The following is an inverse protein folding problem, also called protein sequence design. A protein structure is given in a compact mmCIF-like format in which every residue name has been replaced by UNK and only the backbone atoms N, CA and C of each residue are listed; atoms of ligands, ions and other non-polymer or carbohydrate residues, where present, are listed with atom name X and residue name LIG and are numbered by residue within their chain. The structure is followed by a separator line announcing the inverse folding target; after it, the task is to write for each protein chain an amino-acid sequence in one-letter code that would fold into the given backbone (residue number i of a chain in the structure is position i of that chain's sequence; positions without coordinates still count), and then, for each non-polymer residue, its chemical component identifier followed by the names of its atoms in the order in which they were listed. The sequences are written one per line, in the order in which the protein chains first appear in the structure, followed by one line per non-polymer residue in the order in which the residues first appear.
data_IF_801351466157
#
_entry.id   IF_801351466157
#
_cell.length_a   1.000
_cell.length_b   1.000
_cell.length_c   1.000
_cell.angle_alpha   90.00
_cell.angle_beta   90.00
_cell.angle_gamma   90.00
#
_symmetry.space_group_name_H-M   'P 1'
#
loop_
_entity.id
_entity.type
_entity.pdbx_description
1 polymer ?
#
# COMPACT_ATOMS: atom_id res chain seq x y z
N UNK A 1 -17.28 -25.79 20.94
CA UNK A 1 -15.78 -25.29 21.38
C UNK A 1 -15.26 -25.40 20.44
N UNK A 2 -14.68 -24.81 19.29
CA UNK A 2 -13.50 -25.02 18.41
C UNK A 2 -13.66 -23.57 18.09
N UNK A 3 -12.42 -22.69 18.47
CA UNK A 3 -11.93 -21.41 18.02
C UNK A 3 -11.04 -21.80 16.80
N UNK A 4 -11.68 -21.43 15.89
CA UNK A 4 -10.99 -21.51 14.74
C UNK A 4 -10.35 -19.62 14.15
N UNK A 5 -8.81 -19.47 14.80
CA UNK A 5 -8.20 -18.67 14.88
C UNK A 5 -8.32 -18.08 13.67
N UNK A 6 -9.20 -17.35 12.80
CA UNK A 6 -8.38 -16.92 11.45
C UNK A 6 -7.07 -17.09 11.40
N UNK A 7 -6.74 -17.61 10.66
CA UNK A 7 -5.13 -17.69 10.19
C UNK A 7 -5.15 -16.45 8.85
N UNK A 8 -4.38 -14.92 9.74
CA UNK A 8 -4.50 -14.33 9.04
C UNK A 8 -3.20 -14.22 8.05
N UNK A 9 -4.00 -14.80 6.75
CA UNK A 9 -2.67 -15.08 5.59
C UNK A 9 -2.65 -13.47 5.34
N UNK A 10 -1.54 -12.94 5.80
CA UNK A 10 -1.13 -11.74 5.25
C UNK A 10 -0.49 -12.60 3.76
N UNK A 11 -1.32 -11.70 2.92
CA UNK A 11 -1.18 -11.99 1.59
C UNK A 11 0.03 -10.96 1.13
N UNK A 12 0.45 -11.63 0.21
CA UNK A 12 2.06 -10.98 -0.25
C UNK A 12 1.33 -9.89 -1.15
N UNK A 13 2.20 -8.96 -0.87
CA UNK A 13 2.09 -7.20 -1.73
C UNK A 13 3.10 -8.06 -3.29
N UNK A 14 2.56 -7.06 -4.22
CA UNK A 14 3.02 -7.05 -5.41
C UNK A 14 2.59 -5.62 -6.03
N UNK A 15 3.71 -5.19 -7.33
CA UNK A 15 3.16 -3.88 -7.58
C UNK A 15 2.42 -3.63 -8.68
N UNK A 16 1.51 -4.98 -8.57
CA UNK A 16 0.13 -5.23 -9.38
C UNK A 16 -1.23 -4.93 -8.38
N UNK A 17 -0.91 -4.73 -7.31
CA UNK A 17 -1.49 -4.85 -6.04
C UNK A 17 -2.16 -2.95 -5.89
N UNK A 18 -2.19 -2.28 -6.45
CA UNK A 18 -2.19 -0.67 -5.76
C UNK A 18 -2.73 -0.69 -4.58
N UNK A 19 -4.49 -1.05 -4.59
CA UNK A 19 -5.10 -0.87 -3.70
C UNK A 19 -4.97 -1.16 -2.87
N UNK A 20 -4.68 -2.23 -2.53
CA UNK A 20 -3.90 -3.26 -1.16
C UNK A 20 -2.76 -3.08 -0.60
N UNK A 21 -1.92 -2.54 -1.42
CA UNK A 21 -0.51 -1.36 -0.76
C UNK A 21 -1.24 -0.09 -0.23
N UNK A 22 -1.84 1.08 -0.80
CA UNK A 22 -2.54 2.16 -0.41
C UNK A 22 -3.16 2.00 0.90
N UNK A 23 -3.93 0.51 1.18
CA UNK A 23 -4.58 0.43 2.50
C UNK A 23 -3.82 0.13 3.12
N UNK A 24 -2.52 -0.61 2.81
CA UNK A 24 -1.34 -0.86 3.90
C UNK A 24 -0.65 0.59 4.74
N UNK A 25 -0.41 1.19 3.30
CA UNK A 25 0.41 2.51 3.62
C UNK A 25 -0.56 3.71 4.19
N UNK A 26 -1.60 3.69 4.19
CA UNK A 26 -2.70 4.20 4.97
C UNK A 26 -2.62 3.88 6.50
N UNK A 27 -2.71 2.88 6.72
CA UNK A 27 -2.68 1.79 8.06
C UNK A 27 -1.40 1.94 8.49
N UNK A 28 -0.26 2.27 8.05
CA UNK A 28 1.36 2.55 8.95
C UNK A 28 1.31 4.08 8.74
N UNK A 29 0.58 5.01 7.58
CA UNK A 29 0.76 6.67 7.66
C UNK A 29 -0.82 6.81 7.71
N UNK A 30 -1.50 6.67 8.77
CA UNK A 30 -2.72 7.07 9.04
C UNK A 30 -2.52 8.70 9.07
N UNK A 31 -3.57 9.57 8.16
CA UNK A 31 -4.02 11.01 7.88
C UNK A 31 -2.83 12.07 7.80
N UNK A 32 -1.99 11.00 6.72
CA UNK A 32 -0.77 11.70 5.89
C UNK A 32 -1.73 13.21 4.72
N UNK A 33 -1.38 13.86 5.00
CA UNK A 33 -1.34 14.89 3.54
C UNK A 33 -0.72 14.49 2.10
N UNK A 34 -1.89 13.53 1.48
CA UNK A 34 -1.52 13.10 0.44
C UNK A 34 -1.00 14.39 -1.11
N UNK A 35 -1.19 15.59 -0.90
CA UNK A 35 -0.91 16.34 -1.72
C UNK A 35 1.35 16.54 -1.57
N UNK A 36 1.34 16.59 -0.53
CA UNK A 36 2.79 16.36 0.35
C UNK A 36 3.71 15.52 0.12
N UNK A 37 3.15 14.44 -0.38
CA UNK A 37 3.71 12.62 -0.25
C UNK A 37 3.79 12.45 -2.06
N UNK A 38 5.50 12.62 -2.07
CA UNK A 38 6.21 12.10 -3.31
C UNK A 38 5.74 10.80 -3.81
N UNK A 39 5.86 10.52 -5.21
CA UNK A 39 6.30 8.56 -5.08
C UNK A 39 7.69 8.25 -4.87
N UNK A 40 8.99 9.47 -5.14
CA UNK A 40 9.88 8.44 -4.12
C UNK A 40 9.45 7.96 -2.21
N UNK A 41 8.22 8.80 -1.80
CA UNK A 41 8.06 8.60 -0.64
C UNK A 41 6.63 7.01 -0.59
N UNK A 42 6.16 6.85 -1.63
CA UNK A 42 5.29 5.90 -1.80
C UNK A 42 6.21 4.55 -2.31
N UNK A 43 6.98 4.77 -2.97
CA UNK A 43 8.58 3.72 -3.43
C UNK A 43 9.09 3.27 -1.66
N UNK A 44 9.26 3.51 -1.24
CA UNK A 44 10.42 3.97 0.38
C UNK A 44 9.54 3.00 1.13
N UNK A 45 8.07 3.55 1.30
CA UNK A 45 7.39 3.46 2.62
C UNK A 45 6.45 1.38 1.79
N UNK A 46 6.27 1.30 0.54
CA UNK A 46 6.29 0.23 -0.30
C UNK A 46 6.78 -0.85 0.12
N UNK A 47 8.27 -0.61 -0.21
CA UNK A 47 9.56 -1.76 0.04
C UNK A 47 9.66 -2.10 1.38
N UNK A 48 8.85 -0.72 2.62
CA UNK A 48 9.43 -0.76 3.65
C UNK A 48 8.29 -1.91 4.46
N UNK A 49 7.43 -2.57 3.88
CA UNK A 49 6.09 -3.56 4.27
C UNK A 49 6.89 -4.20 4.52
N UNK A 50 6.63 -5.01 5.61
CA UNK A 50 7.00 -6.53 5.50
C UNK A 50 6.24 -8.09 4.83
N UNK A 51 5.02 -7.26 4.43
CA UNK A 51 4.09 -8.39 3.39
C UNK A 51 4.27 -7.91 1.82
N UNK A 52 5.34 -7.17 1.48
CA UNK A 52 5.79 -6.82 0.05
C UNK A 52 6.83 -7.61 -0.43
N UNK A 53 6.54 -7.94 -1.61
CA UNK A 53 7.45 -9.32 -2.13
C UNK A 53 7.67 -9.65 -3.22
N UNK A 54 7.61 -8.01 -3.54
CA UNK A 54 8.25 -7.78 -5.29
C UNK A 54 8.95 -7.56 -5.50
N UNK A 55 9.81 -7.45 -6.62
CA UNK A 55 11.25 -6.69 -7.17
C UNK A 55 11.10 -5.04 -6.96
N UNK A 56 12.35 -4.49 -6.57
CA UNK A 56 11.95 -3.02 -6.33
C UNK A 56 11.74 -2.37 -7.95
N UNK A 57 12.95 -3.07 -8.64
CA UNK A 57 13.51 -2.87 -9.57
C UNK A 57 11.99 -2.16 -10.93
N UNK A 58 10.88 -3.06 -11.00
CA UNK A 58 9.76 -3.11 -11.47
C UNK A 58 8.95 -1.72 -11.37
N UNK A 59 9.43 -1.06 -10.15
CA UNK A 59 8.50 0.01 -9.62
C UNK A 59 9.15 1.38 -10.78
N UNK A 60 7.95 1.78 -11.08
CA UNK A 60 7.87 3.26 -12.49
C UNK A 60 6.80 3.99 -11.97
N UNK A 61 6.56 5.36 -12.42
CA UNK A 61 5.77 6.49 -12.17
C UNK A 61 4.64 5.84 -12.10
N UNK A 62 4.18 4.77 -13.03
CA UNK A 62 2.69 5.23 -13.37
C UNK A 62 2.30 4.22 -12.29
N UNK A 63 3.04 2.84 -11.72
CA UNK A 63 2.85 1.67 -10.71
C UNK A 63 3.01 2.81 -9.48
N UNK A 64 3.16 3.72 -8.76
CA UNK A 64 3.61 4.61 -7.98
C UNK A 64 2.52 5.27 -7.69
N UNK A 65 2.21 6.58 -8.90
CA UNK A 65 1.27 7.36 -8.69
C UNK A 65 -0.31 6.27 -8.42
N UNK A 66 -0.69 5.18 -8.99
CA UNK A 66 -1.87 4.12 -9.16
C UNK A 66 -1.92 4.22 -7.67
N UNK A 67 -0.81 3.64 -7.27
CA UNK A 67 -0.62 3.46 -5.45
C UNK A 67 -1.42 4.83 -4.43
N UNK A 68 -0.71 5.62 -5.01
CA UNK A 68 -0.80 7.29 -4.63
C UNK A 68 -2.57 7.73 -4.68
N UNK A 69 -3.33 7.64 -5.95
CA UNK A 69 -4.53 7.88 -6.59
C UNK A 69 -5.51 6.78 -5.77
N UNK A 70 -5.46 5.69 -5.52
CA UNK A 70 -5.91 4.61 -4.37
C UNK A 70 -6.11 5.22 -2.91
N UNK A 71 -4.77 5.75 -2.70
CA UNK A 71 -4.92 6.05 -1.29
C UNK A 71 -5.58 7.26 -1.28
N UNK A 72 -5.46 8.24 -1.80
CA UNK A 72 -6.62 9.39 -2.22
C UNK A 72 -7.85 9.34 -2.40
N UNK A 73 -8.51 7.65 -2.98
CA UNK A 73 -9.63 8.01 -2.92
C UNK A 73 -10.38 7.28 -1.85
N UNK A 74 -9.70 6.43 -1.40
CA UNK A 74 -9.79 5.72 0.07
C UNK A 74 -10.38 6.79 1.34
N UNK A 75 -9.47 7.52 1.38
CA UNK A 75 -9.34 8.49 1.94
C UNK A 75 -9.96 9.87 2.31
N UNK A 76 -10.87 10.03 0.52
CA UNK A 76 -11.94 10.91 0.26
C UNK A 76 -12.89 10.48 -0.48
N UNK A 77 -13.59 9.52 0.16
CA UNK A 77 -14.74 9.22 -1.02
C UNK A 77 -15.93 10.87 -0.64
N UNK A 78 -16.25 10.41 -1.80
CA UNK A 78 -17.85 11.63 -2.44
C UNK A 78 -18.79 11.47 -0.83
#
# INVERSE_FOLDING_TARGET
MLYRAAVRVVAELYWDGAYEIALRLNKTHPGMDLAEVSLQKIFEWTLALSDFADDPALANDEILSAILQEWFEETHPL
#
